data_IF_687009323249
#
_entry.id   IF_687009323249
#
_cell.length_a   1.000
_cell.length_b   1.000
_cell.length_c   1.000
_cell.angle_alpha   90.00
_cell.angle_beta   90.00
_cell.angle_gamma   90.00
#
_symmetry.space_group_name_H-M   'P 1'
#
loop_
_entity.id
_entity.type
_entity.pdbx_description
1 polymer ?
#
# COMPACT_ATOMS: atom_id res chain seq x y z
N UNK A 1 -17.31 4.27 -0.66
CA UNK A 1 -15.93 4.03 0.11
C UNK A 1 -16.58 4.61 1.55
N UNK A 2 -16.57 4.19 2.78
CA UNK A 2 -17.49 4.79 3.93
C UNK A 2 -16.54 4.67 5.34
N UNK A 3 -16.36 5.83 5.64
CA UNK A 3 -15.30 5.86 6.77
C UNK A 3 -16.38 5.13 8.56
N UNK A 4 -15.60 4.37 8.76
CA UNK A 4 -15.98 3.62 9.86
C UNK A 4 -16.00 5.02 11.15
N UNK A 5 -17.06 4.76 12.11
CA UNK A 5 -17.47 5.62 12.91
C UNK A 5 -16.47 4.83 14.21
N UNK A 6 -15.89 5.94 15.48
CA UNK A 6 -15.29 5.76 16.60
C UNK A 6 -15.59 4.49 17.33
N UNK A 7 -17.12 4.11 17.61
CA UNK A 7 -17.57 3.30 18.51
C UNK A 7 -16.98 1.67 18.06
N UNK A 8 -16.64 1.83 16.86
CA UNK A 8 -16.58 0.38 16.05
C UNK A 8 -14.77 0.39 16.02
N UNK A 9 -14.46 1.31 15.93
CA UNK A 9 -12.80 1.10 16.00
C UNK A 9 -12.13 0.89 17.50
N UNK A 10 -13.73 1.66 18.69
CA UNK A 10 -12.88 0.53 20.31
C UNK A 10 -13.73 -0.62 20.15
N UNK A 11 -14.43 -0.93 19.48
CA UNK A 11 -14.91 -2.30 20.00
C UNK A 11 -14.30 -3.75 19.25
N UNK A 12 -13.52 -3.40 18.25
CA UNK A 12 -13.31 -4.30 17.03
C UNK A 12 -11.70 -4.38 16.71
N UNK A 13 -11.01 -5.05 16.81
CA UNK A 13 -10.02 -5.21 16.24
C UNK A 13 -9.83 -5.13 14.84
N UNK A 14 -10.46 -4.36 14.14
CA UNK A 14 -10.25 -4.20 12.38
C UNK A 14 -9.25 -3.90 12.12
N UNK A 15 -9.06 -4.63 10.48
CA UNK A 15 -7.40 -4.34 9.42
C UNK A 15 -8.58 -3.78 8.40
N UNK A 16 -7.47 -2.49 7.78
CA UNK A 16 -8.15 -2.00 6.55
C UNK A 16 -6.61 -2.36 6.15
N UNK A 17 -7.10 -2.58 4.41
CA UNK A 17 -6.30 -2.61 3.24
C UNK A 17 -5.84 -1.01 3.38
N UNK A 18 -4.54 -0.57 3.14
CA UNK A 18 -4.49 0.35 2.39
C UNK A 18 -3.15 0.47 1.58
N UNK A 19 -3.40 1.04 0.56
CA UNK A 19 -2.71 0.82 -1.10
C UNK A 19 -1.60 1.86 -1.13
N UNK A 20 -0.62 1.98 0.01
CA UNK A 20 0.28 2.55 0.49
C UNK A 20 1.58 1.82 1.42
N UNK A 21 2.72 1.64 1.20
CA UNK A 21 3.47 1.34 2.13
C UNK A 21 4.04 1.76 3.52
N UNK A 22 3.95 1.28 4.18
CA UNK A 22 4.34 2.13 5.92
C UNK A 22 5.10 3.82 5.63
N UNK A 23 4.21 4.75 5.96
CA UNK A 23 4.67 6.21 6.70
C UNK A 23 4.35 6.91 5.12
N UNK A 24 3.86 6.18 3.78
CA UNK A 24 3.31 6.29 2.98
C UNK A 24 1.97 7.18 2.78
N UNK A 25 1.55 7.97 1.18
CA UNK A 25 0.20 9.25 1.49
C UNK A 25 -0.98 8.55 1.72
N UNK A 26 -1.52 8.99 2.04
CA UNK A 26 -3.26 8.71 2.66
C UNK A 26 -4.36 9.37 1.83
N UNK A 27 -5.53 8.40 1.76
CA UNK A 27 -6.88 8.37 1.46
C UNK A 27 -6.70 7.15 0.39
N UNK A 28 -7.70 7.94 -0.65
CA UNK A 28 -8.09 7.15 -1.65
C UNK A 28 -7.01 6.30 -2.69
N UNK A 29 -7.36 5.38 -2.95
CA UNK A 29 -5.96 4.74 -4.25
C UNK A 29 -5.83 5.38 -4.96
N UNK A 30 -6.80 6.69 -5.81
CA UNK A 30 -6.06 7.54 -6.53
C UNK A 30 -5.47 8.83 -6.05
N UNK A 31 -5.78 9.16 -4.77
CA UNK A 31 -5.17 10.09 -4.85
C UNK A 31 -3.32 9.34 -3.98
N UNK A 32 -3.21 8.22 -3.80
CA UNK A 32 -2.15 7.87 -3.02
C UNK A 32 -1.14 7.52 -4.45
N UNK A 33 -1.79 7.17 -5.21
CA UNK A 33 -0.97 7.18 -6.65
C UNK A 33 -0.83 8.43 -7.24
N UNK A 34 -1.48 9.39 -6.90
CA UNK A 34 -0.93 10.92 -7.79
C UNK A 34 0.17 11.82 -6.78
N UNK A 35 -0.16 11.66 -5.27
CA UNK A 35 0.42 11.58 -4.27
C UNK A 35 2.53 11.11 -4.64
N UNK A 36 2.26 9.98 -5.21
CA UNK A 36 3.84 9.08 -5.50
C UNK A 36 4.08 9.69 -6.63
N UNK A 37 3.29 9.96 -7.55
CA UNK A 37 4.19 10.84 -9.02
C UNK A 37 4.58 12.23 -8.56
N UNK A 38 3.48 12.75 -8.52
CA UNK A 38 3.79 14.37 -7.84
C UNK A 38 5.24 13.96 -6.84
N UNK A 39 5.21 13.44 -5.76
CA UNK A 39 6.47 13.03 -4.65
C UNK A 39 7.69 12.43 -5.46
N UNK A 40 7.82 12.25 -6.48
CA UNK A 40 8.55 11.06 -7.28
C UNK A 40 9.28 10.03 -6.78
N UNK A 41 8.57 9.59 -6.28
CA UNK A 41 8.87 8.28 -5.13
C UNK A 41 9.36 6.98 -5.93
N UNK A 42 10.18 6.74 -5.26
CA UNK A 42 10.95 5.64 -5.89
C UNK A 42 10.47 3.92 -5.53
N UNK A 43 9.39 4.14 -4.86
CA UNK A 43 9.07 3.07 -3.84
C UNK A 43 7.55 2.86 -3.44
N UNK A 44 6.77 2.37 -3.64
CA UNK A 44 5.21 2.29 -3.44
C UNK A 44 4.80 0.77 -2.74
N UNK A 45 3.61 0.43 -1.61
CA UNK A 45 3.64 -1.01 -1.37
C UNK A 45 1.89 -0.91 -1.00
N UNK A 46 1.23 -2.33 -0.02
CA UNK A 46 0.41 -2.12 0.49
C UNK A 46 0.79 -2.31 1.88
N UNK A 47 0.21 -1.39 2.94
CA UNK A 47 -0.35 -2.33 4.21
C UNK A 47 -1.47 -2.51 4.67
N UNK A 48 -1.74 -3.29 5.76
CA UNK A 48 -2.58 -3.83 5.98
C UNK A 48 -2.39 -3.09 7.83
N UNK A 49 -3.28 -2.57 8.17
CA UNK A 49 -3.10 -1.80 9.73
C UNK A 49 -4.29 -1.66 10.46
N UNK A 50 -4.16 -1.92 12.10
CA UNK A 50 -5.46 -2.05 12.72
C UNK A 50 -6.07 -0.19 12.44
N UNK A 51 -7.21 -0.48 12.36
CA UNK A 51 -8.38 0.92 12.33
C UNK A 51 -8.31 1.39 13.77
N UNK A 52 -7.54 2.90 13.54
CA UNK A 52 -8.46 3.81 14.48
C UNK A 52 -8.92 4.61 14.40
N UNK A 53 -9.36 5.48 15.28
CA UNK A 53 -9.98 6.71 14.95
C UNK A 53 -9.22 7.86 13.71
N UNK A 54 -7.98 7.84 13.87
CA UNK A 54 -7.02 8.82 12.95
C UNK A 54 -6.93 7.84 11.80
N UNK A 55 -7.78 8.42 10.77
CA UNK A 55 -7.53 7.56 8.80
C UNK A 55 -6.43 7.44 8.94
N UNK A 56 -6.03 6.13 8.65
CA UNK A 56 -5.01 5.55 7.70
C UNK A 56 -3.32 5.57 8.69
N UNK A 57 -3.74 5.84 9.85
CA UNK A 57 -2.76 5.93 10.98
C UNK A 57 -2.56 4.78 12.05
N UNK A 58 -3.31 4.27 12.16
CA UNK A 58 -3.33 3.09 13.18
C UNK A 58 -2.14 1.98 12.52
N UNK A 59 -1.50 1.59 14.05
CA UNK A 59 -0.41 0.62 13.90
C UNK A 59 -0.19 -0.69 12.79
N UNK A 60 0.43 -0.68 11.81
CA UNK A 60 0.52 -1.73 10.91
C UNK A 60 0.81 -2.85 11.19
N UNK A 61 0.24 -3.95 10.81
CA UNK A 61 0.07 -5.38 10.72
C UNK A 61 1.07 -6.21 10.41
N UNK A 62 1.00 -5.67 8.77
CA UNK A 62 1.86 -6.11 7.78
C UNK A 62 2.00 -5.55 6.60
N UNK A 63 2.74 -5.39 6.16
CA UNK A 63 2.89 -4.74 4.38
C UNK A 63 3.71 -5.44 3.48
N UNK A 64 3.96 -4.78 2.28
CA UNK A 64 4.81 -5.57 1.10
C UNK A 64 4.97 -4.37 0.15
N UNK A 65 6.32 -3.98 -0.27
CA UNK A 65 6.91 -2.99 -1.49
C UNK A 65 7.43 -3.80 -2.04
N UNK A 66 7.21 -2.41 -3.15
CA UNK A 66 7.90 -2.75 -4.73
C UNK A 66 8.33 -1.76 -5.24
N UNK A 67 9.45 -1.16 -5.80
CA UNK A 67 10.21 -0.20 -6.64
C UNK A 67 9.14 0.07 -7.59
N UNK A 68 8.79 1.56 -7.71
CA UNK A 68 8.38 2.20 -9.14
C UNK A 68 9.28 2.70 -9.76
N UNK A 69 10.61 2.47 -10.00
CA UNK A 69 11.64 2.51 -10.41
C UNK A 69 12.16 1.57 -11.20
N UNK A 70 13.17 2.23 -12.08
CA UNK A 70 13.75 0.54 -13.10
C UNK A 70 12.23 0.39 -14.62
N UNK A 71 13.00 -0.61 -15.17
CA UNK A 71 12.25 -0.83 -16.18
C UNK A 71 10.78 -1.62 -15.37
N UNK A 72 9.83 -1.76 -16.01
CA UNK A 72 9.32 -0.56 -17.14
C UNK A 72 9.17 0.62 -16.99
N UNK A 73 8.98 0.97 -15.87
CA UNK A 73 8.56 2.38 -14.73
C UNK A 73 9.61 3.38 -15.75
N UNK A 74 10.20 3.11 -15.88
CA UNK A 74 11.61 4.67 -15.93
C UNK A 74 10.85 5.01 -17.38
N UNK A 75 10.51 4.54 -18.53
CA UNK A 75 10.07 4.69 -19.54
C UNK A 75 8.71 5.68 -19.05
N UNK A 76 8.03 5.49 -18.48
CA UNK A 76 7.26 6.30 -18.39
C UNK A 76 7.14 7.51 -17.10
N UNK A 77 8.12 7.44 -16.01
CA UNK A 77 9.00 8.60 -15.64
C UNK A 77 9.54 9.70 -16.39
N UNK A 78 10.10 9.47 -17.79
CA UNK A 78 10.55 10.03 -18.48
C UNK A 78 9.33 10.94 -19.67
N UNK A 79 8.36 10.14 -19.71
CA UNK A 79 7.33 10.67 -20.39
C UNK A 79 6.25 11.92 -20.03
N UNK A 80 6.74 11.48 -18.36
CA UNK A 80 5.81 12.85 -17.33
C UNK A 80 6.73 13.98 -17.07
N UNK A 81 7.84 13.76 -17.06
CA UNK A 81 9.03 15.00 -16.89
C UNK A 81 9.29 15.55 -18.24
N UNK A 82 9.05 14.98 -19.16
CA UNK A 82 9.03 15.56 -20.27
C UNK A 82 7.94 16.86 -20.79
N UNK A 83 6.72 16.30 -20.14
CA UNK A 83 5.46 17.18 -19.82
C UNK A 83 5.54 17.83 -18.94
N UNK A 84 6.78 19.00 -19.29
CA UNK A 84 6.99 20.34 -18.39
C UNK A 84 5.95 21.80 -18.88
N UNK A 85 5.68 21.26 -19.78
CA UNK A 85 4.37 23.02 -20.22
C UNK A 85 3.26 22.89 -19.29
N UNK A 86 2.76 21.52 -18.87
CA UNK A 86 1.15 21.03 -18.09
C UNK A 86 1.48 21.09 -16.87
N UNK A 87 2.74 20.86 -16.39
CA UNK A 87 3.14 20.44 -15.12
C UNK A 87 2.38 19.30 -14.58
N UNK A 88 2.37 18.83 -12.93
CA UNK A 88 2.10 17.49 -12.58
C UNK A 88 0.67 17.45 -12.91
N UNK A 89 -0.32 18.89 -12.27
CA UNK A 89 -1.57 19.19 -12.53
C UNK A 89 -2.36 19.26 -13.74
N UNK A 90 -1.33 19.43 -14.42
CA UNK A 90 -2.28 19.81 -16.19
C UNK A 90 -1.81 17.96 -16.24
N UNK A 91 -1.48 17.49 -16.41
CA UNK A 91 -1.02 15.65 -16.85
C UNK A 91 -2.14 15.18 -15.51
N UNK A 92 -2.29 15.47 -14.77
CA UNK A 92 -3.59 14.82 -13.72
C UNK A 92 -5.13 15.33 -14.38
N UNK A 93 -5.21 16.28 -14.69
CA UNK A 93 -6.51 16.91 -15.47
C UNK A 93 -6.70 16.25 -16.86
N UNK A 94 -5.40 16.01 -17.63
CA UNK A 94 -5.61 16.01 -18.99
C UNK A 94 -6.14 14.03 -19.07
N UNK A 95 -5.24 13.49 -18.47
CA UNK A 95 -5.15 11.75 -18.57
C UNK A 95 -5.76 11.06 -17.32
N UNK A 96 -5.53 11.98 -15.95
CA UNK A 96 -6.44 10.79 -14.52
C UNK A 96 -5.47 9.77 -14.88
N UNK A 97 -6.71 8.81 -14.77
CA UNK A 97 -6.23 7.24 -14.20
C UNK A 97 -6.13 6.88 -15.36
N UNK A 98 -6.09 7.10 -16.74
CA UNK A 98 -5.11 6.77 -17.83
C UNK A 98 -3.95 6.83 -18.21
N UNK A 99 -3.49 7.96 -17.39
CA UNK A 99 -2.19 7.87 -17.23
C UNK A 99 -1.01 6.31 -17.25
N UNK A 100 -0.03 6.17 -18.22
CA UNK A 100 0.83 5.23 -18.34
C UNK A 100 1.52 4.43 -16.92
N UNK A 101 1.73 5.56 -16.36
CA UNK A 101 2.75 5.33 -14.93
C UNK A 101 1.70 4.89 -13.95
N UNK A 102 0.89 5.90 -13.70
CA UNK A 102 -0.60 5.69 -12.48
C UNK A 102 -0.89 4.52 -12.74
N UNK A 103 -1.37 3.84 -14.01
CA UNK A 103 -2.25 2.11 -14.95
C UNK A 103 -1.15 1.15 -14.15
N UNK A 104 0.34 1.46 -14.57
CA UNK A 104 1.35 0.45 -14.29
C UNK A 104 1.02 0.16 -12.55
N UNK A 105 1.65 1.54 -11.97
CA UNK A 105 1.61 1.26 -10.20
C UNK A 105 0.10 0.83 -9.99
N UNK A 106 -0.90 1.34 -10.75
CA UNK A 106 -1.70 0.54 -9.93
C UNK A 106 -2.16 -0.66 -10.19
N UNK A 107 -1.61 -1.67 -11.35
CA UNK A 107 -1.95 -2.92 -11.55
C UNK A 107 -0.68 -3.59 -10.98
N UNK A 108 0.51 -3.26 -10.77
CA UNK A 108 1.42 -3.82 -10.03
C UNK A 108 0.76 -4.29 -8.63
N UNK A 109 0.26 -2.54 -8.33
CA UNK A 109 -0.28 -2.55 -6.67
C UNK A 109 -1.15 -3.42 -6.36
N UNK A 110 -2.44 -3.47 -7.45
CA UNK A 110 -3.62 -4.26 -7.07
C UNK A 110 -2.83 -6.28 -6.93
N UNK A 111 -2.40 -6.79 -7.92
CA UNK A 111 -1.53 -7.98 -7.82
C UNK A 111 -1.28 -8.27 -6.07
N UNK A 112 -0.54 -7.31 -5.47
CA UNK A 112 -0.08 -7.54 -4.30
C UNK A 112 -1.01 -7.26 -3.22
N UNK A 113 -2.01 -6.24 -3.41
CA UNK A 113 -3.01 -6.21 -2.72
C UNK A 113 -4.00 -6.94 -2.19
N UNK A 114 -4.25 -7.97 -2.90
CA UNK A 114 -5.26 -9.37 -2.55
C UNK A 114 -4.23 -10.49 -2.18
N UNK A 115 -2.69 -10.58 -2.84
CA UNK A 115 -1.90 -11.56 -1.80
C UNK A 115 -1.16 -10.95 -0.76
N UNK A 116 -1.61 -9.73 -0.08
CA UNK A 116 -1.46 -9.19 1.14
C UNK A 116 -2.56 -9.59 2.21
N UNK A 117 -3.01 -9.49 1.77
CA UNK A 117 -4.68 -10.06 2.52
C UNK A 117 -4.42 -11.77 2.97
N UNK A 118 -4.25 -12.71 2.13
CA UNK A 118 -3.78 -13.69 2.39
C UNK A 118 -2.35 -14.20 3.62
N UNK A 119 -1.46 -13.78 2.87
CA UNK A 119 -0.44 -13.37 3.89
C UNK A 119 -0.55 -12.90 4.84
N UNK A 120 -1.34 -11.89 5.65
CA UNK A 120 -1.64 -11.36 6.82
C UNK A 120 -2.77 -12.58 7.32
N UNK A 121 -3.81 -12.76 6.95
CA UNK A 121 -4.23 -13.38 7.61
C UNK A 121 -3.94 -15.00 7.63
N UNK A 122 -2.46 -15.58 7.12
CA UNK A 122 -1.96 -16.76 7.28
C UNK A 122 -0.61 -16.76 8.26
N UNK A 123 -0.75 -15.46 8.72
CA UNK A 123 0.19 -14.66 9.53
C UNK A 123 -0.09 -14.85 10.95
N UNK A 124 -1.67 -14.39 11.06
CA UNK A 124 -2.01 -14.10 11.93
C UNK A 124 -2.70 -15.79 12.62
N UNK A 125 -3.09 -16.44 11.50
CA UNK A 125 -3.54 -17.86 11.96
C UNK A 125 -2.00 -18.68 12.66
N UNK A 126 -0.89 -18.64 11.95
CA UNK A 126 0.13 -19.05 12.13
C UNK A 126 1.13 -18.35 13.64
N UNK A 127 0.42 -17.55 14.63
CA UNK A 127 0.61 -16.29 15.42
C UNK A 127 2.05 -16.25 15.20
N UNK A 128 2.66 -15.79 13.77
CA UNK A 128 3.61 -14.90 13.76
C UNK A 128 3.35 -13.63 14.05
N UNK A 129 2.21 -13.33 13.92
CA UNK A 129 1.86 -11.38 14.39
C UNK A 129 0.39 -11.80 14.92
N UNK A 130 0.49 -11.24 15.55
CA UNK A 130 -0.61 -10.90 16.68
C UNK A 130 -0.99 -9.40 17.41
N UNK A 131 -2.12 -9.30 17.87
CA UNK A 131 -2.78 -8.10 18.24
C UNK A 131 -2.73 -8.26 19.51
N UNK A 132 -1.95 -7.17 20.90
CA UNK A 132 -2.21 -7.06 21.89
C UNK A 132 -2.20 -5.70 22.83
N UNK A 133 -3.87 -5.50 23.24
CA UNK A 133 -3.94 -4.04 23.88
C UNK A 133 -3.44 -3.21 22.89
N UNK A 134 -3.95 -3.25 21.60
CA UNK A 134 -4.43 -2.67 20.35
C UNK A 134 -2.79 -1.94 19.88
N UNK A 135 -1.60 -3.10 20.20
CA UNK A 135 -0.31 -3.10 19.54
C UNK A 135 -0.64 -4.35 18.40
N UNK A 136 -0.02 -4.17 17.13
CA UNK A 136 1.02 -4.92 16.96
C UNK A 136 2.19 -6.22 17.17
N UNK A 137 2.48 -7.29 17.47
CA UNK A 137 3.61 -7.86 18.07
C UNK A 137 3.58 -9.18 17.53
N UNK A 138 5.24 -9.14 17.59
CA UNK A 138 5.47 -10.88 16.58
C UNK A 138 5.18 -11.82 17.91
N UNK A 139 6.07 -12.93 17.13
CA UNK A 139 5.36 -14.58 17.84
C UNK A 139 6.20 -14.50 19.03
N UNK A 140 6.64 -13.78 19.77
CA UNK A 140 7.30 -13.23 20.85
C UNK A 140 6.69 -12.23 21.89
N UNK A 141 5.93 -11.94 20.85
CA UNK A 141 5.23 -10.99 21.96
C UNK A 141 5.89 -9.62 21.89
N UNK A 142 7.28 -9.54 21.28
CA UNK A 142 7.68 -8.05 21.23
C UNK A 142 7.14 -7.00 20.52
N UNK A 143 7.14 -6.01 20.26
CA UNK A 143 6.39 -4.86 19.21
C UNK A 143 7.12 -4.54 18.18
N UNK A 144 6.30 -5.04 17.00
CA UNK A 144 6.85 -4.39 15.69
C UNK A 144 6.25 -3.18 14.91
N UNK A 145 6.82 -2.56 13.71
CA UNK A 145 6.25 -1.32 13.11
C UNK A 145 5.55 -2.07 11.58
N UNK A 146 5.43 -3.22 11.78
CA UNK A 146 4.78 -3.56 10.52
C UNK A 146 5.86 -5.23 10.44
N UNK A 147 4.74 -6.47 10.02
CA UNK A 147 5.77 -7.62 9.55
C UNK A 147 5.77 -7.57 8.18
N UNK A 148 7.10 -7.58 7.87
CA UNK A 148 7.32 -7.11 6.07
C UNK A 148 7.00 -8.71 5.25
N UNK A 149 6.12 -8.55 4.55
CA UNK A 149 5.80 -9.60 3.82
C UNK A 149 6.39 -9.32 1.70
N UNK A 150 7.32 -8.77 1.78
CA UNK A 150 7.41 -8.34 0.36
C UNK A 150 8.28 -9.64 0.11
N UNK A 151 8.90 -10.22 0.73
CA UNK A 151 9.63 -11.32 -0.03
C UNK A 151 9.04 -12.86 -0.40
N UNK A 152 8.25 -12.60 0.66
CA UNK A 152 6.83 -13.77 0.63
C UNK A 152 5.73 -13.49 -1.00
N UNK A 153 5.31 -12.23 -0.77
CA UNK A 153 4.56 -11.72 -1.83
C UNK A 153 5.36 -11.67 -3.29
N UNK A 154 6.31 -11.44 -3.55
CA UNK A 154 7.24 -11.66 -4.48
C UNK A 154 7.34 -12.55 -4.98
N UNK A 155 7.46 -13.38 -4.65
CA UNK A 155 7.66 -14.86 -4.80
C UNK A 155 6.21 -15.46 -5.24
N UNK A 156 5.41 -15.27 -4.17
CA UNK A 156 3.41 -15.53 -4.99
C UNK A 156 3.35 -14.69 -6.37
N UNK A 157 3.88 -13.60 -6.48
CA UNK A 157 3.18 -12.68 -8.07
C UNK A 157 4.28 -13.76 -9.47
N UNK A 158 5.83 -14.28 -9.23
CA UNK A 158 6.11 -14.93 -9.88
C UNK A 158 5.51 -16.32 -9.95
N UNK A 159 5.01 -16.87 -9.44
CA UNK A 159 4.24 -18.15 -9.77
C UNK A 159 3.04 -17.75 -10.05
N UNK A 160 2.50 -16.98 -9.77
CA UNK A 160 0.94 -16.28 -10.71
C UNK A 160 1.26 -16.52 -12.43
N UNK A 161 2.45 -16.17 -12.73
CA UNK A 161 2.59 -15.68 -14.34
C UNK A 161 3.23 -17.36 -14.87
N UNK A 162 3.18 -18.34 -14.18
CA UNK A 162 3.10 -19.98 -14.98
C UNK A 162 1.67 -20.32 -15.43
#
# INVERSE_FOLDING_TARGET
MLIVGKEMCQKYNMLNLHPAAPGGPTGTWQEVIWQLIEGKAKETGAMIHLVTPELDRGPVASYCTFPIIGEPFDSYWHEIEGQHIDGINGIKRKQGENNSLFRLIRELGLKREFLLILSTMKAFSQGRVKVTNGKVVDAEGRPINGYNLTDEIDELVKGTTS
#
